data_IF_334605655321
#
_entry.id   IF_334605655321
#
_cell.length_a   1.000
_cell.length_b   1.000
_cell.length_c   1.000
_cell.angle_alpha   90.00
_cell.angle_beta   90.00
_cell.angle_gamma   90.00
#
_symmetry.space_group_name_H-M   'P 1'
#
loop_
_entity.id
_entity.type
_entity.pdbx_description
1 polymer ?
#
# COMPACT_ATOMS: atom_id res chain seq x y z
N UNK A 1 33.89 -8.21 61.38
CA UNK A 1 32.36 -7.93 61.48
C UNK A 1 32.39 -8.38 60.26
N UNK A 2 31.45 -9.77 59.99
CA UNK A 2 30.78 -9.95 58.56
C UNK A 2 29.64 -9.32 58.73
N UNK A 3 29.12 -8.48 57.62
CA UNK A 3 28.22 -7.89 57.48
C UNK A 3 27.37 -8.67 56.97
N UNK A 4 26.39 -9.07 57.67
CA UNK A 4 25.15 -10.15 57.15
C UNK A 4 24.40 -9.47 55.82
N UNK A 5 24.53 -9.81 54.98
CA UNK A 5 23.99 -9.46 53.67
C UNK A 5 22.88 -9.85 52.97
N UNK A 6 22.11 -11.14 54.12
CA UNK A 6 20.95 -11.58 53.63
C UNK A 6 19.64 -10.44 54.07
N UNK A 7 19.96 -9.50 54.99
CA UNK A 7 18.66 -8.30 55.09
C UNK A 7 18.65 -7.29 53.70
N UNK A 8 20.03 -7.47 53.66
CA UNK A 8 20.45 -6.18 51.74
C UNK A 8 19.69 -6.75 50.86
N UNK A 9 19.95 -8.64 50.60
CA UNK A 9 19.29 -9.17 49.13
C UNK A 9 17.75 -9.45 49.35
N UNK A 10 17.25 -9.10 50.84
CA UNK A 10 15.56 -9.94 50.77
C UNK A 10 15.33 -8.12 50.26
N UNK A 11 15.78 -7.01 50.76
CA UNK A 11 15.20 -5.95 50.15
C UNK A 11 15.24 -5.32 48.62
N UNK A 12 16.16 -6.27 48.26
CA UNK A 12 16.92 -5.50 46.88
C UNK A 12 15.65 -6.12 45.57
N UNK A 13 15.00 -7.81 46.57
CA UNK A 13 14.01 -8.98 45.86
C UNK A 13 12.53 -8.19 46.41
N UNK A 14 12.55 -7.87 46.97
CA UNK A 14 10.74 -6.66 47.39
C UNK A 14 11.06 -5.13 46.30
N UNK A 15 12.47 -5.06 45.60
CA UNK A 15 11.87 -4.04 44.86
C UNK A 15 11.58 -4.14 43.18
N UNK A 16 11.55 -5.59 42.94
CA UNK A 16 11.59 -6.13 41.43
C UNK A 16 9.98 -6.13 41.59
N UNK A 17 9.58 -5.87 42.32
CA UNK A 17 8.13 -6.46 42.22
C UNK A 17 6.67 -5.32 41.86
N UNK A 18 7.37 -4.69 41.40
CA UNK A 18 6.86 -2.66 40.47
C UNK A 18 6.12 -3.76 38.92
N UNK A 19 5.14 -4.12 39.22
CA UNK A 19 4.21 -4.58 37.69
C UNK A 19 3.47 -3.24 37.13
N UNK A 20 4.11 -2.62 36.30
CA UNK A 20 3.26 -1.23 35.57
C UNK A 20 2.16 -1.55 35.34
N UNK A 21 1.18 -1.51 35.91
CA UNK A 21 -0.21 -1.76 35.09
C UNK A 21 -0.17 -0.85 34.29
N UNK A 22 -0.43 -1.34 32.54
CA UNK A 22 -0.94 -0.55 31.64
C UNK A 22 -2.02 0.12 31.90
N UNK A 23 -2.24 1.63 32.22
CA UNK A 23 -3.55 2.28 32.53
C UNK A 23 -3.99 2.36 30.55
N UNK A 24 -5.20 1.31 30.92
CA UNK A 24 -6.40 1.49 29.61
C UNK A 24 -7.16 2.39 29.97
N UNK A 25 -6.76 3.63 29.48
CA UNK A 25 -7.71 4.66 29.55
C UNK A 25 -9.47 3.98 28.74
N UNK A 26 -10.14 4.26 30.12
CA UNK A 26 -12.02 3.76 29.71
C UNK A 26 -12.25 4.99 28.34
N UNK A 27 -12.25 4.81 27.06
CA UNK A 27 -12.36 5.40 26.20
C UNK A 27 -14.26 5.55 25.72
N UNK A 28 -14.61 6.21 26.60
CA UNK A 28 -16.16 6.16 25.69
C UNK A 28 -16.83 6.59 24.21
N UNK A 29 -16.08 5.50 23.41
CA UNK A 29 -16.69 5.14 22.17
C UNK A 29 -18.07 5.36 21.88
N UNK A 30 -18.70 6.28 21.11
CA UNK A 30 -20.06 6.32 22.23
C UNK A 30 -20.57 6.88 20.29
N UNK A 31 -19.62 7.39 19.56
CA UNK A 31 -20.28 7.81 18.29
C UNK A 31 -19.55 7.10 17.04
N UNK A 32 -20.14 6.52 16.13
CA UNK A 32 -20.18 6.03 15.06
C UNK A 32 -19.56 7.65 13.94
N UNK A 33 -19.01 7.80 13.46
CA UNK A 33 -18.79 9.27 12.76
C UNK A 33 -18.63 8.67 11.33
N UNK A 34 -19.03 9.71 10.34
CA UNK A 34 -19.48 9.44 8.71
C UNK A 34 -17.99 9.61 8.18
N UNK A 35 -17.40 9.12 7.57
CA UNK A 35 -16.41 8.69 6.61
C UNK A 35 -16.57 9.01 5.32
N UNK A 36 -16.13 9.82 4.56
CA UNK A 36 -16.76 9.84 2.94
C UNK A 36 -15.39 10.11 2.89
N UNK A 37 -14.58 9.46 1.22
CA UNK A 37 -13.20 9.87 1.33
C UNK A 37 -13.43 9.60 -0.18
N UNK A 38 -12.54 9.94 -1.45
CA UNK A 38 -12.28 10.20 -2.57
C UNK A 38 -11.71 11.02 -3.20
N UNK A 39 -11.33 10.39 -4.60
CA UNK A 39 -10.59 11.35 -5.86
C UNK A 39 -11.45 11.30 -7.07
N UNK A 40 -11.11 12.03 -7.59
CA UNK A 40 -11.60 12.52 -8.56
C UNK A 40 -10.90 13.26 -9.85
N UNK A 41 -10.47 12.43 -11.07
CA UNK A 41 -9.59 13.16 -12.23
C UNK A 41 -10.15 13.75 -13.40
N UNK A 42 -9.07 14.57 -13.91
CA UNK A 42 -9.35 14.63 -15.47
C UNK A 42 -9.09 13.30 -16.47
N UNK A 43 -8.89 11.96 -15.75
CA UNK A 43 -9.16 11.49 -16.90
C UNK A 43 -10.58 10.25 -17.29
N UNK A 44 -10.96 9.71 -18.20
CA UNK A 44 -11.64 8.82 -18.34
C UNK A 44 -11.88 7.70 -17.32
N UNK A 45 -12.84 6.87 -17.46
CA UNK A 45 -13.19 5.79 -16.68
C UNK A 45 -13.38 5.41 -15.55
N UNK A 46 -12.84 4.24 -14.22
CA UNK A 46 -13.52 4.28 -13.19
C UNK A 46 -12.91 4.92 -12.17
N UNK A 47 -14.16 5.81 -11.42
CA UNK A 47 -13.34 6.10 -10.15
C UNK A 47 -14.05 6.12 -9.07
N UNK A 48 -13.10 5.74 -7.86
CA UNK A 48 -13.73 4.61 -6.92
C UNK A 48 -13.93 5.77 -5.49
N UNK A 49 -14.82 5.84 -4.78
CA UNK A 49 -15.51 6.62 -3.46
C UNK A 49 -15.60 5.57 -2.57
N UNK A 50 -15.34 5.97 -1.46
CA UNK A 50 -15.91 4.74 -0.14
C UNK A 50 -16.28 5.91 0.82
N UNK A 51 -17.58 5.10 1.04
CA UNK A 51 -18.36 5.51 2.33
C UNK A 51 -18.78 4.50 3.70
N UNK A 52 -18.02 5.36 4.59
CA UNK A 52 -18.08 4.02 5.61
C UNK A 52 -18.50 4.65 6.93
N UNK A 53 -18.33 4.07 8.28
CA UNK A 53 -18.59 5.05 9.35
C UNK A 53 -16.67 4.38 9.98
N UNK A 54 -17.01 5.91 11.32
CA UNK A 54 -15.35 4.96 12.05
C UNK A 54 -15.81 3.48 12.82
N UNK A 55 -14.35 2.73 13.13
CA UNK A 55 -14.55 1.93 14.03
C UNK A 55 -13.77 2.45 15.36
N UNK A 56 -14.14 1.44 16.11
CA UNK A 56 -13.17 1.72 17.78
C UNK A 56 -11.64 1.21 17.46
N UNK A 57 -11.18 1.55 18.22
CA UNK A 57 -9.26 1.78 17.92
C UNK A 57 -9.46 0.37 18.28
N UNK A 58 -9.60 -0.23 19.40
CA UNK A 58 -9.19 -1.77 20.11
C UNK A 58 -9.58 -2.43 19.05
N UNK A 59 -10.91 -2.49 18.09
CA UNK A 59 -11.03 -3.27 16.93
C UNK A 59 -11.69 -2.90 15.37
N UNK A 60 -10.44 -1.96 14.78
CA UNK A 60 -10.38 -1.77 13.61
C UNK A 60 -10.91 -2.37 13.02
N UNK A 61 -12.21 -2.22 12.13
CA UNK A 61 -13.00 -2.84 10.95
C UNK A 61 -13.76 -2.05 10.20
N UNK A 62 -13.40 -1.96 8.68
CA UNK A 62 -14.04 -1.22 7.75
C UNK A 62 -15.35 -1.47 7.75
N UNK A 63 -15.81 -0.55 8.34
CA UNK A 63 -17.61 -0.87 8.52
C UNK A 63 -18.44 0.08 6.95
N UNK A 64 -18.55 -0.39 5.64
CA UNK A 64 -18.87 0.31 4.85
C UNK A 64 -20.21 0.40 4.38
N UNK A 65 -21.05 1.80 4.38
CA UNK A 65 -22.05 1.84 4.61
C UNK A 65 -22.70 1.81 2.53
N UNK A 66 -23.60 1.13 2.80
CA UNK A 66 -24.23 0.45 1.10
C UNK A 66 -25.62 1.70 0.74
N UNK A 67 -25.92 1.56 -0.10
CA UNK A 67 -27.12 1.74 -0.66
C UNK A 67 -27.55 3.63 -0.74
N UNK A 68 -26.41 4.18 -0.69
CA UNK A 68 -26.52 5.54 -0.99
C UNK A 68 -26.70 6.07 -2.21
N UNK A 69 -27.36 6.95 -2.20
CA UNK A 69 -27.66 7.83 -3.11
C UNK A 69 -25.97 8.68 -3.98
N UNK A 70 -25.41 8.77 -4.47
CA UNK A 70 -24.01 9.10 -4.46
C UNK A 70 -24.18 10.00 -5.68
N UNK A 71 -23.52 11.22 -5.96
CA UNK A 71 -23.09 11.65 -7.29
C UNK A 71 -21.92 12.54 -7.08
N UNK A 72 -21.41 12.66 -8.07
CA UNK A 72 -20.10 14.55 -8.30
C UNK A 72 -21.33 15.47 -9.30
N UNK A 73 -21.18 16.46 -8.91
CA UNK A 73 -22.10 17.64 -9.45
C UNK A 73 -20.75 18.65 -9.61
N UNK A 74 -20.71 19.12 -10.78
CA UNK A 74 -19.53 20.27 -11.46
C UNK A 74 -20.25 21.44 -11.42
N UNK A 75 -19.45 22.91 -12.06
CA UNK A 75 -19.86 23.89 -11.42
C UNK A 75 -21.27 24.36 -12.54
N UNK A 76 -21.39 23.61 -13.25
CA UNK A 76 -22.99 23.87 -14.60
C UNK A 76 -23.99 23.11 -13.91
N UNK A 77 -23.70 22.34 -13.03
CA UNK A 77 -25.11 21.49 -12.55
C UNK A 77 -25.18 20.13 -12.84
N UNK A 78 -23.98 19.48 -13.96
CA UNK A 78 -23.74 18.36 -14.62
C UNK A 78 -23.76 17.46 -13.46
N UNK A 79 -24.76 16.24 -13.08
CA UNK A 79 -24.47 15.20 -12.50
C UNK A 79 -23.98 14.02 -13.03
N UNK A 80 -22.69 13.76 -12.43
CA UNK A 80 -22.59 11.62 -12.78
C UNK A 80 -23.12 11.28 -11.27
N UNK A 81 -23.70 9.85 -11.76
CA UNK A 81 -23.98 9.23 -10.25
C UNK A 81 -22.94 8.23 -10.28
N UNK A 82 -22.55 7.69 -9.13
CA UNK A 82 -21.76 6.70 -8.80
C UNK A 82 -22.52 5.21 -8.63
N UNK A 83 -22.32 4.26 -9.06
CA UNK A 83 -22.89 3.06 -8.76
C UNK A 83 -22.28 2.38 -7.21
N UNK A 84 -23.35 1.42 -6.77
CA UNK A 84 -22.71 0.97 -5.34
C UNK A 84 -22.46 -0.27 -6.13
N UNK A 85 -21.02 -1.08 -5.56
CA UNK A 85 -20.40 -2.27 -6.00
C UNK A 85 -20.11 -2.97 -4.36
N UNK A 86 -20.60 -2.90 -3.57
CA UNK A 86 -20.82 -3.67 -1.99
C UNK A 86 -19.82 -3.22 -1.22
N UNK A 87 -19.74 -2.81 0.09
CA UNK A 87 -18.63 -2.43 1.21
C UNK A 87 -19.03 -1.41 1.46
N UNK A 88 -19.78 -0.19 1.33
CA UNK A 88 -19.38 0.92 1.10
C UNK A 88 -18.75 1.20 -0.09
N UNK A 89 -18.17 0.92 -1.12
CA UNK A 89 -17.69 1.17 -1.95
C UNK A 89 -17.94 1.38 -3.20
N UNK A 90 -18.26 2.83 -4.10
CA UNK A 90 -18.79 3.30 -5.06
C UNK A 90 -18.34 3.81 -6.08
N UNK A 91 -18.46 3.35 -7.44
CA UNK A 91 -17.99 3.35 -8.53
C UNK A 91 -18.23 4.50 -9.87
N UNK A 92 -17.86 5.61 -10.29
CA UNK A 92 -18.68 6.16 -10.97
C UNK A 92 -17.76 6.22 -12.46
N UNK A 93 -18.66 5.75 -13.80
CA UNK A 93 -17.41 5.36 -14.83
C UNK A 93 -17.26 7.31 -15.80
N UNK A 94 -16.76 7.76 -15.57
CA UNK A 94 -16.51 9.29 -16.23
C UNK A 94 -16.28 8.97 -17.80
N UNK A 95 -17.53 9.92 -18.33
CA UNK A 95 -16.74 9.68 -20.09
C UNK A 95 -15.21 10.88 -20.27
N UNK A 96 -14.81 10.46 -21.65
CA UNK A 96 -13.96 11.49 -22.01
C UNK A 96 -14.73 12.73 -21.67
N UNK A 97 -14.25 14.14 -21.47
CA UNK A 97 -14.40 15.28 -21.33
C UNK A 97 -15.60 15.76 -20.29
N UNK A 98 -15.73 14.80 -19.66
CA UNK A 98 -16.43 15.16 -18.57
C UNK A 98 -15.69 16.31 -17.11
N UNK A 99 -14.35 15.80 -17.24
CA UNK A 99 -13.55 17.17 -16.43
C UNK A 99 -12.18 17.36 -17.10
N UNK A 100 -12.06 18.93 -16.81
CA UNK A 100 -10.56 19.45 -17.53
C UNK A 100 -10.01 20.45 -16.77
N UNK A 101 -9.13 20.79 -16.73
CA UNK A 101 -7.80 21.84 -15.66
C UNK A 101 -9.18 23.23 -15.65
N UNK A 102 -9.13 23.37 -14.85
CA UNK A 102 -10.19 24.81 -14.19
C UNK A 102 -11.36 24.35 -13.67
N UNK A 103 -12.49 22.81 -14.32
CA UNK A 103 -13.43 22.84 -13.46
C UNK A 103 -13.57 22.27 -11.91
N UNK A 104 -14.82 22.82 -11.02
CA UNK A 104 -14.83 22.58 -10.08
C UNK A 104 -15.95 21.65 -9.93
N UNK A 105 -15.78 20.54 -8.50
CA UNK A 105 -16.52 19.62 -8.83
C UNK A 105 -17.01 19.73 -6.86
N UNK A 106 -18.06 19.14 -6.60
CA UNK A 106 -18.39 18.62 -5.48
C UNK A 106 -18.94 17.29 -5.15
N UNK A 107 -18.78 16.85 -4.57
CA UNK A 107 -19.80 15.31 -4.48
C UNK A 107 -20.77 15.72 -3.47
N UNK A 108 -22.26 14.55 -3.98
CA UNK A 108 -23.18 14.60 -2.80
C UNK A 108 -23.12 13.03 -2.76
N UNK A 109 -23.80 13.06 -1.38
CA UNK A 109 -24.12 12.00 -0.57
C UNK A 109 -25.38 12.01 -0.23
N UNK A 110 -26.23 11.02 -0.79
CA UNK A 110 -27.58 10.58 0.22
C UNK A 110 -27.96 9.55 0.91
N UNK A 111 -27.74 9.28 2.30
CA UNK A 111 -27.82 8.12 2.95
C UNK A 111 -29.05 7.54 3.16
N UNK A 112 -29.32 6.16 3.46
CA UNK A 112 -30.29 5.54 3.57
C UNK A 112 -31.51 6.07 4.84
N UNK A 113 -30.90 6.30 5.49
CA UNK A 113 -31.44 7.53 6.97
C UNK A 113 -31.82 8.63 6.37
N UNK A 114 -31.52 8.99 5.37
CA UNK A 114 -32.09 10.60 4.46
C UNK A 114 -31.24 11.89 5.20
N UNK A 115 -29.53 11.71 5.48
CA UNK A 115 -29.22 12.35 5.69
C UNK A 115 -28.44 12.86 4.60
N UNK A 116 -28.07 14.18 4.40
CA UNK A 116 -27.36 14.33 3.38
C UNK A 116 -26.35 14.73 3.48
N UNK A 117 -24.76 14.83 3.06
CA UNK A 117 -23.49 15.15 2.89
C UNK A 117 -23.20 15.57 1.67
N UNK A 118 -22.38 16.67 1.82
CA UNK A 118 -21.97 17.64 0.45
C UNK A 118 -20.65 17.72 0.94
N UNK A 119 -19.51 17.48 0.19
CA UNK A 119 -18.20 18.18 -0.17
C UNK A 119 -18.26 19.68 -0.21
N UNK A 120 -16.95 20.74 -0.15
CA UNK A 120 -16.73 21.80 -0.30
C UNK A 120 -16.31 21.65 -1.79
N UNK A 121 -16.20 22.56 -2.86
CA UNK A 121 -16.37 22.58 -4.53
C UNK A 121 -14.87 22.33 -4.10
N UNK A 122 -14.03 21.40 -5.08
CA UNK A 122 -12.29 21.54 -5.59
C UNK A 122 -12.29 21.44 -6.62
N UNK A 123 -11.34 22.41 -7.51
CA UNK A 123 -10.86 22.83 -8.82
C UNK A 123 -9.76 22.19 -8.78
N UNK A 124 -10.12 21.32 -10.08
CA UNK A 124 -8.71 20.85 -10.68
C UNK A 124 -7.92 21.55 -11.70
N UNK A 125 -6.35 21.68 -10.46
CA UNK A 125 -5.50 22.49 -10.77
C UNK A 125 -4.39 22.02 -11.93
N UNK A 126 -3.95 22.89 -13.02
CA UNK A 126 -2.94 21.69 -13.89
C UNK A 126 -1.80 20.81 -13.09
N UNK A 127 -1.48 19.96 -13.51
CA UNK A 127 -0.24 19.45 -12.58
C UNK A 127 0.78 19.95 -13.50
N UNK A 128 1.96 20.23 -12.71
CA UNK A 128 3.28 20.25 -13.48
C UNK A 128 3.50 18.78 -13.81
N UNK A 129 4.52 18.88 -15.05
CA UNK A 129 5.11 18.14 -15.73
C UNK A 129 5.99 16.99 -15.04
N UNK A 130 5.99 16.09 -15.21
CA UNK A 130 6.63 14.62 -14.14
C UNK A 130 8.07 14.62 -15.30
N UNK A 131 8.68 15.07 -14.92
CA UNK A 131 10.36 14.97 -15.97
C UNK A 131 10.77 13.46 -16.10
N UNK A 132 11.23 13.29 -14.80
CA UNK A 132 11.76 11.88 -14.61
C UNK A 132 11.34 10.88 -13.69
N UNK A 133 11.55 9.83 -13.85
CA UNK A 133 10.91 8.80 -11.89
C UNK A 133 12.48 7.79 -12.66
N UNK A 134 13.45 7.80 -11.75
CA UNK A 134 14.56 7.23 -11.99
C UNK A 134 15.17 6.61 -10.87
N UNK A 135 16.10 5.80 -10.37
CA UNK A 135 16.71 4.86 -9.63
C UNK A 135 18.32 5.37 -9.56
N UNK A 136 18.41 4.80 -7.81
CA UNK A 136 19.97 4.88 -7.51
C UNK A 136 19.66 3.59 -6.88
N UNK A 137 21.52 2.96 -6.71
CA UNK A 137 21.73 1.61 -5.98
C UNK A 137 22.02 2.88 -4.42
N UNK A 138 21.34 2.50 -3.37
CA UNK A 138 22.17 2.66 -2.09
C UNK A 138 22.25 1.64 -1.12
N UNK A 139 21.77 2.44 0.16
CA UNK A 139 22.21 1.53 1.54
C UNK A 139 20.97 2.01 2.37
N UNK A 140 20.52 1.48 3.12
CA UNK A 140 19.60 1.91 3.68
C UNK A 140 19.69 2.06 5.62
N UNK A 141 20.16 2.90 6.00
CA UNK A 141 20.56 3.05 7.62
C UNK A 141 19.93 1.72 8.37
N UNK A 142 19.96 0.85 9.08
CA UNK A 142 19.26 0.28 10.19
C UNK A 142 19.78 0.91 11.43
N UNK A 143 18.93 0.73 12.78
CA UNK A 143 18.96 0.76 13.93
C UNK A 143 20.72 0.59 14.63
N UNK A 144 21.04 -1.22 13.63
CA UNK A 144 22.19 -1.27 14.54
C UNK A 144 23.32 -0.47 13.40
N UNK A 145 24.01 -0.03 13.71
CA UNK A 145 25.18 1.08 12.76
C UNK A 145 26.49 0.63 11.78
N UNK A 146 26.32 -1.19 12.61
CA UNK A 146 26.73 -2.06 12.13
C UNK A 146 26.19 -2.97 10.36
N UNK A 147 24.83 -2.42 10.94
CA UNK A 147 24.24 -3.42 9.60
C UNK A 147 23.75 -2.21 8.58
N UNK A 148 23.74 -2.26 7.33
CA UNK A 148 23.08 -1.39 6.51
C UNK A 148 22.56 -2.70 5.58
N UNK A 149 21.20 -2.32 4.87
CA UNK A 149 20.49 -2.79 3.87
C UNK A 149 20.69 -2.34 2.74
N UNK A 150 21.33 -2.99 1.71
CA UNK A 150 21.65 -2.56 0.16
C UNK A 150 20.42 -2.53 -0.46
N UNK A 151 20.02 -1.83 -1.12
CA UNK A 151 19.04 -1.76 -2.43
C UNK A 151 18.64 -0.74 -3.24
N UNK A 152 17.75 -0.42 -3.80
CA UNK A 152 17.46 1.06 -4.70
C UNK A 152 16.67 2.17 -4.03
N UNK A 153 16.82 3.15 -3.89
CA UNK A 153 16.04 4.11 -4.18
C UNK A 153 15.42 4.85 -5.42
N UNK A 154 14.54 4.94 -5.08
CA UNK A 154 13.65 5.64 -6.24
C UNK A 154 13.52 7.59 -6.26
N UNK A 155 13.62 7.78 -6.91
CA UNK A 155 13.86 9.97 -7.03
C UNK A 155 12.55 10.05 -8.72
N UNK A 156 12.03 10.84 -8.06
CA UNK A 156 11.33 11.74 -9.34
C UNK A 156 12.04 12.75 -9.23
N UNK A 157 11.69 13.74 -11.02
CA UNK A 157 12.08 15.05 -10.74
C UNK A 157 10.49 15.80 -11.51
N UNK A 158 10.28 16.84 -11.01
CA UNK A 158 9.06 17.65 -11.88
C UNK A 158 9.51 18.48 -12.25
N UNK A 159 9.15 19.55 -13.04
CA UNK A 159 8.76 20.98 -13.50
C UNK A 159 7.36 21.58 -13.84
N UNK A 160 7.28 22.50 -13.32
CA UNK A 160 5.73 23.31 -13.73
C UNK A 160 5.92 24.76 -14.21
N UNK A 161 5.09 25.23 -14.92
CA UNK A 161 4.62 26.71 -15.15
C UNK A 161 4.29 27.24 -13.83
N UNK A 162 4.74 28.83 -13.92
CA UNK A 162 4.23 29.54 -12.77
C UNK A 162 2.60 29.36 -12.21
N UNK A 163 1.33 29.17 -13.40
CA UNK A 163 0.17 28.87 -13.13
C UNK A 163 -0.24 27.72 -12.65
N UNK A 164 0.90 26.67 -13.03
CA UNK A 164 0.40 24.91 -12.87
C UNK A 164 0.52 24.94 -10.79
N UNK A 165 -0.29 24.10 -10.36
CA UNK A 165 -0.36 24.08 -8.98
C UNK A 165 1.06 23.55 -8.39
N UNK A 166 1.45 24.32 -7.37
CA UNK A 166 2.64 24.56 -6.51
C UNK A 166 2.45 23.28 -5.70
N UNK A 167 1.53 22.34 -5.17
CA UNK A 167 1.22 21.61 -4.25
C UNK A 167 1.15 19.98 -4.90
N UNK A 168 1.58 19.39 -4.35
CA UNK A 168 1.90 18.10 -5.10
C UNK A 168 1.71 16.83 -4.27
N UNK A 169 0.51 15.68 -4.53
CA UNK A 169 0.99 14.71 -3.77
C UNK A 169 1.20 13.40 -4.63
N UNK A 170 2.12 12.58 -4.17
CA UNK A 170 2.54 11.03 -5.15
C UNK A 170 2.09 10.08 -4.57
N UNK A 171 1.11 9.20 -5.26
CA UNK A 171 1.06 7.81 -4.86
C UNK A 171 2.27 6.91 -5.40
N UNK A 172 2.09 6.00 -5.43
CA UNK A 172 2.95 4.36 -5.79
C UNK A 172 2.34 3.22 -5.95
N UNK A 173 2.32 2.62 -6.60
CA UNK A 173 1.98 1.22 -6.84
C UNK A 173 3.48 0.56 -7.30
N UNK A 174 3.91 -0.49 -6.31
CA UNK A 174 4.81 -1.29 -7.06
C UNK A 174 4.19 -2.89 -7.64
N UNK A 175 4.86 -3.26 -8.49
CA UNK A 175 4.47 -4.81 -8.94
C UNK A 175 6.06 -5.36 -9.49
N UNK A 176 6.04 -6.61 -9.07
CA UNK A 176 7.40 -7.34 -9.34
C UNK A 176 7.05 -8.42 -9.62
N UNK A 177 8.00 -9.08 -10.54
CA UNK A 177 8.25 -10.36 -11.11
C UNK A 177 9.09 -11.45 -10.33
N UNK A 178 8.47 -12.40 -9.89
CA UNK A 178 9.33 -13.39 -9.07
C UNK A 178 9.03 -14.93 -9.46
N UNK A 179 10.07 -16.17 -9.20
CA UNK A 179 10.09 -17.16 -9.77
C UNK A 179 9.44 -18.23 -8.46
N UNK A 180 9.05 -19.19 -8.89
CA UNK A 180 9.42 -20.39 -8.00
C UNK A 180 10.69 -20.94 -7.78
N UNK A 181 11.14 -21.68 -6.79
CA UNK A 181 12.64 -21.91 -6.43
C UNK A 181 12.66 -23.31 -7.69
N UNK A 182 12.02 -24.23 -7.74
CA UNK A 182 12.14 -25.34 -8.60
C UNK A 182 10.62 -25.45 -9.25
N UNK A 183 10.89 -26.16 -10.37
CA UNK A 183 9.75 -26.97 -11.08
C UNK A 183 9.37 -28.04 -10.66
N UNK A 184 7.72 -28.13 -10.95
CA UNK A 184 7.54 -29.23 -10.21
C UNK A 184 7.02 -29.85 -11.83
N UNK A 185 7.73 -31.74 -11.22
CA UNK A 185 6.91 -32.77 -12.22
C UNK A 185 6.24 -33.43 -11.85
N UNK A 186 6.07 -33.62 -10.52
CA UNK A 186 4.91 -34.43 -9.54
C UNK A 186 4.27 -33.98 -8.44
N UNK A 187 3.06 -34.25 -8.38
CA UNK A 187 2.90 -34.13 -6.23
C UNK A 187 2.11 -35.86 -6.05
N UNK A 188 3.36 -35.95 -5.01
CA UNK A 188 2.82 -37.22 -4.52
C UNK A 188 1.84 -37.08 -3.13
N UNK A 189 0.16 -37.39 -3.30
CA UNK A 189 -0.16 -37.67 -2.07
C UNK A 189 -0.19 -38.85 -0.92
N UNK A 190 0.41 -39.52 -1.44
CA UNK A 190 0.77 -40.69 -0.24
C UNK A 190 1.66 -41.75 -1.85
N UNK A 191 2.75 -42.62 -0.58
CA UNK A 191 3.17 -43.53 -0.99
C UNK A 191 3.09 -44.36 -2.40
N UNK A 192 1.62 -44.68 -3.12
CA UNK A 192 0.66 -45.21 -3.78
C UNK A 192 0.50 -44.17 -4.63
N UNK A 193 -0.24 -43.15 -4.63
CA UNK A 193 -0.69 -41.90 -4.96
C UNK A 193 -0.05 -40.67 -5.88
N UNK A 194 0.61 -40.94 -7.24
CA UNK A 194 1.11 -39.80 -7.18
C UNK A 194 0.37 -39.03 -8.81
N UNK A 195 0.36 -37.50 -8.86
CA UNK A 195 -0.26 -36.75 -10.37
C UNK A 195 0.96 -36.32 -10.66
N UNK A 196 0.83 -36.09 -12.01
CA UNK A 196 1.77 -35.50 -12.75
C UNK A 196 1.52 -33.66 -12.51
N UNK A 197 2.10 -33.31 -12.16
CA UNK A 197 2.10 -31.67 -11.73
C UNK A 197 2.98 -30.56 -12.66
N UNK A 198 3.05 -30.00 -13.50
CA UNK A 198 3.83 -29.36 -14.30
C UNK A 198 3.51 -28.12 -14.08
N UNK A 199 4.69 -27.00 -13.65
CA UNK A 199 4.79 -25.72 -13.01
C UNK A 199 4.77 -24.73 -14.36
N UNK A 200 5.11 -25.23 -15.73
CA UNK A 200 5.21 -24.48 -16.42
C UNK A 200 4.30 -22.83 -16.33
N UNK A 201 3.19 -22.83 -15.91
CA UNK A 201 2.08 -22.06 -15.61
C UNK A 201 2.26 -21.09 -14.82
N UNK A 202 2.82 -21.67 -13.62
CA UNK A 202 2.75 -21.23 -12.19
C UNK A 202 4.53 -21.60 -11.17
N UNK A 203 4.72 -21.01 -12.48
CA UNK A 203 6.63 -21.21 -12.04
C UNK A 203 6.98 -19.64 -11.75
N UNK A 204 6.52 -18.66 -12.79
CA UNK A 204 6.42 -17.37 -12.96
C UNK A 204 5.31 -16.53 -12.13
N UNK A 205 5.22 -15.72 -11.61
CA UNK A 205 4.12 -14.93 -10.75
C UNK A 205 4.69 -13.27 -11.05
N UNK A 206 3.08 -12.22 -10.98
CA UNK A 206 3.61 -11.36 -10.64
C UNK A 206 3.03 -10.98 -9.48
N UNK A 207 2.90 -10.00 -8.48
CA UNK A 207 2.72 -9.49 -7.00
C UNK A 207 3.10 -7.95 -7.24
N UNK A 208 1.56 -7.88 -6.89
CA UNK A 208 1.10 -6.06 -6.71
C UNK A 208 0.93 -5.70 -5.42
N UNK A 209 1.31 -4.73 -5.25
CA UNK A 209 1.36 -4.20 -3.77
C UNK A 209 0.87 -2.53 -3.94
N UNK A 210 0.14 -2.31 -3.31
CA UNK A 210 -0.24 -0.50 -3.06
C UNK A 210 0.74 -0.15 -2.12
N UNK A 211 1.34 0.74 -2.37
CA UNK A 211 2.00 1.42 -0.80
C UNK A 211 1.33 2.26 -0.21
N UNK A 212 0.51 2.63 1.11
CA UNK A 212 -0.07 2.76 1.75
C UNK A 212 0.82 4.86 1.92
N UNK A 213 1.63 4.61 1.79
CA UNK A 213 2.13 5.57 2.35
C UNK A 213 2.06 6.53 0.61
N UNK A 214 1.50 7.79 0.81
CA UNK A 214 1.51 8.96 0.12
C UNK A 214 2.99 10.01 0.50
N UNK A 215 3.49 10.58 -0.93
CA UNK A 215 4.43 11.30 -0.79
C UNK A 215 3.39 13.22 -1.19
N UNK A 216 4.27 13.42 -0.24
CA UNK A 216 3.81 15.15 -0.53
C UNK A 216 5.00 16.39 -0.62
N UNK A 217 5.18 17.11 -1.51
CA UNK A 217 5.48 18.10 -1.86
C UNK A 217 5.18 19.74 -2.34
N UNK A 218 5.34 20.65 -2.16
CA UNK A 218 5.15 21.85 -2.46
C UNK A 218 6.31 23.00 -2.69
N UNK A 219 6.25 23.83 -3.54
CA UNK A 219 7.28 24.35 -4.39
C UNK A 219 6.60 26.11 -3.91
N UNK A 220 5.64 26.23 -3.12
CA UNK A 220 4.90 27.67 -2.14
C UNK A 220 5.94 28.42 -2.27
N UNK A 221 6.75 27.82 -1.38
CA UNK A 221 8.08 28.63 -1.39
C UNK A 221 9.23 29.29 -1.82
N UNK A 222 9.11 28.42 -3.17
CA UNK A 222 10.76 28.12 -3.78
C UNK A 222 10.25 29.43 -4.94
N UNK A 223 10.97 29.91 -5.34
CA UNK A 223 10.76 31.18 -6.57
C UNK A 223 10.76 30.21 -7.97
N UNK A 224 10.86 29.20 -8.38
CA UNK A 224 10.45 28.23 -9.46
C UNK A 224 9.48 27.06 -8.68
N UNK A 225 8.83 26.55 -9.67
CA UNK A 225 7.95 25.58 -9.48
C UNK A 225 8.60 24.36 -9.97
N UNK A 226 9.96 23.40 -9.56
CA UNK A 226 10.38 22.82 -9.61
C UNK A 226 11.07 21.92 -8.15
N UNK A 227 10.78 20.49 -8.57
CA UNK A 227 11.63 19.53 -7.31
C UNK A 227 12.30 18.84 -8.23
N UNK A 228 13.65 18.48 -7.64
CA UNK A 228 14.59 17.51 -8.22
C UNK A 228 14.82 16.10 -7.24
N UNK A 229 15.25 15.23 -7.01
CA UNK A 229 15.42 14.26 -6.49
C UNK A 229 14.53 14.28 -5.06
N UNK A 230 13.21 14.09 -5.64
CA UNK A 230 12.59 13.64 -4.56
C UNK A 230 12.53 12.48 -4.03
N UNK A 231 12.57 12.24 -2.99
CA UNK A 231 12.85 10.90 -2.36
C UNK A 231 11.52 10.02 -2.72
N UNK A 232 10.77 8.37 -3.31
CA UNK A 232 10.29 7.97 -3.09
C UNK A 232 10.37 6.66 -2.03
N UNK A 233 10.13 5.80 -2.35
CA UNK A 233 10.17 4.33 -1.94
C UNK A 233 11.77 4.02 -2.00
N UNK A 234 12.45 3.34 -0.79
CA UNK A 234 13.69 2.24 -1.08
C UNK A 234 13.04 0.98 -1.20
N UNK A 235 13.56 -0.34 -1.70
CA UNK A 235 13.47 -0.84 -2.04
C UNK A 235 14.48 -1.95 -1.36
N UNK A 236 14.80 -2.76 -0.46
CA UNK A 236 15.70 -3.15 -0.24
C UNK A 236 16.36 -4.67 -0.55
N UNK A 237 17.23 -5.37 -0.45
CA UNK A 237 17.35 -6.80 -0.83
C UNK A 237 17.24 -7.72 0.11
N UNK A 238 15.97 -7.87 1.20
CA UNK A 238 15.70 -8.52 2.23
C UNK A 238 14.43 -9.49 1.83
N UNK A 239 13.87 -8.91 0.45
CA UNK A 239 12.46 -9.61 0.10
C UNK A 239 13.08 -9.98 -2.02
N UNK A 240 12.81 -10.84 -1.99
CA UNK A 240 12.21 -11.28 -3.68
C UNK A 240 11.71 -10.25 -4.55
N UNK A 241 11.34 -9.02 -4.20
CA UNK A 241 11.40 -7.34 -4.84
C UNK A 241 11.99 -7.29 -6.19
N UNK A 242 13.04 -7.24 -5.76
CA UNK A 242 14.36 -7.12 -6.76
C UNK A 242 14.70 -8.05 -7.63
N UNK A 243 14.37 -9.49 -7.46
CA UNK A 243 14.72 -10.58 -8.27
C UNK A 243 14.89 -11.09 -9.36
N UNK A 244 13.48 -10.20 -10.43
CA UNK A 244 13.93 -10.88 -11.63
C UNK A 244 13.33 -9.48 -12.48
N UNK A 245 11.78 -8.65 -12.28
CA UNK A 245 11.83 -7.84 -12.80
C UNK A 245 11.09 -6.65 -11.52
N UNK A 246 11.57 -5.38 -11.69
CA UNK A 246 10.71 -4.51 -10.57
C UNK A 246 10.14 -3.38 -11.21
N UNK A 247 8.47 -3.25 -11.44
CA UNK A 247 8.14 -1.88 -12.08
C UNK A 247 7.85 -0.83 -10.67
N UNK A 248 7.81 0.13 -10.65
CA UNK A 248 7.64 1.48 -10.21
C UNK A 248 6.45 1.91 -10.93
N UNK A 249 4.85 2.26 -10.67
CA UNK A 249 3.97 3.28 -10.86
C UNK A 249 3.66 4.57 -10.22
N UNK A 250 3.91 5.65 -10.91
CA UNK A 250 4.27 7.01 -9.68
C UNK A 250 2.89 7.64 -10.49
N UNK A 251 2.08 7.84 -9.79
CA UNK A 251 1.27 8.98 -10.31
C UNK A 251 0.79 10.58 -9.14
N UNK A 252 1.74 11.21 -10.04
CA UNK A 252 1.36 12.91 -9.70
C UNK A 252 0.17 13.33 -10.44
N UNK A 253 -0.14 13.93 -8.89
CA UNK A 253 -1.64 14.76 -8.30
C UNK A 253 -1.14 16.11 -8.61
N UNK A 254 -1.96 16.94 -8.76
CA UNK A 254 -2.16 18.46 -8.28
C UNK A 254 -3.16 18.54 -7.27
N UNK A 255 -2.97 19.41 -6.10
CA UNK A 255 -4.05 19.58 -4.66
C UNK A 255 -4.19 21.03 -4.99
N UNK A 256 -5.42 21.48 -4.59
CA UNK A 256 -5.62 22.69 -3.91
C UNK A 256 -4.58 23.05 -2.95
N UNK A 257 -4.86 24.66 -2.61
CA UNK A 257 -4.40 24.79 -0.69
C UNK A 257 -4.43 23.86 0.32
N UNK A 258 -6.18 23.50 0.73
CA UNK A 258 -6.83 23.25 1.65
C UNK A 258 -6.49 21.41 1.36
N UNK A 259 -6.91 20.52 0.27
CA UNK A 259 -6.21 19.61 -0.05
C UNK A 259 -4.92 18.65 0.50
N UNK A 260 -4.15 19.92 0.22
CA UNK A 260 -2.64 19.82 0.01
C UNK A 260 -2.25 19.75 1.69
N UNK A 261 -3.22 20.70 2.48
CA UNK A 261 -3.25 21.20 3.73
C UNK A 261 -3.63 20.08 4.58
N UNK A 262 -4.78 19.20 4.33
CA UNK A 262 -5.35 18.43 4.54
C UNK A 262 -4.05 16.94 4.67
N UNK A 263 -3.76 16.49 3.53
CA UNK A 263 -2.91 15.40 3.41
C UNK A 263 -1.71 15.28 3.76
N UNK A 264 -1.30 16.85 4.33
CA UNK A 264 0.20 17.12 5.24
C UNK A 264 -0.24 16.91 6.57
N UNK A 265 -1.63 17.51 7.30
CA UNK A 265 -1.86 16.89 8.44
C UNK A 265 -2.17 15.38 8.70
N UNK A 266 -2.32 14.59 7.87
CA UNK A 266 -2.99 13.08 7.85
C UNK A 266 -1.61 12.42 7.64
N UNK A 267 -0.57 12.93 7.03
CA UNK A 267 0.71 12.43 7.04
C UNK A 267 1.46 12.76 8.17
N UNK A 268 1.66 13.53 8.58
CA UNK A 268 1.94 14.10 10.18
C UNK A 268 1.76 12.79 11.25
N UNK A 269 0.49 12.93 11.25
CA UNK A 269 -0.10 11.86 12.28
C UNK A 269 0.37 10.41 11.94
N UNK A 270 0.29 10.08 11.28
CA UNK A 270 0.41 8.75 10.47
C UNK A 270 2.05 8.64 11.27
N UNK A 271 2.80 9.56 10.74
CA UNK A 271 4.31 9.30 11.64
C UNK A 271 4.55 9.60 12.94
N UNK A 272 3.61 10.26 13.41
CA UNK A 272 3.69 10.45 14.56
C UNK A 272 3.19 9.10 15.83
N UNK A 273 2.27 8.31 14.86
CA UNK A 273 1.79 7.22 15.59
C UNK A 273 2.60 6.27 15.69
N UNK A 274 3.90 5.97 14.92
CA UNK A 274 5.43 5.15 14.92
C UNK A 274 5.59 5.06 15.81
N UNK A 275 5.75 6.10 17.11
CA UNK A 275 6.81 6.39 18.32
C UNK A 275 6.48 5.90 19.69
N UNK A 276 7.24 5.67 20.58
CA UNK A 276 6.87 5.33 21.71
C UNK A 276 6.48 6.16 22.72
N UNK A 277 5.66 7.39 21.89
CA UNK A 277 5.15 7.85 22.65
C UNK A 277 3.97 8.69 21.68
N UNK A 278 3.60 7.80 21.22
CA UNK A 278 2.04 8.51 21.03
C UNK A 278 0.89 9.17 20.89
N UNK A 279 0.78 10.54 20.47
CA UNK A 279 -0.18 11.14 20.94
C UNK A 279 -1.79 10.43 19.87
N UNK A 280 -2.63 10.40 20.95
CA UNK A 280 -3.78 10.62 20.52
C UNK A 280 -4.34 11.31 18.85
N UNK A 281 -4.26 10.73 17.43
CA UNK A 281 -4.66 11.32 16.72
C UNK A 281 -5.89 12.09 17.02
N UNK A 282 -5.59 13.65 16.37
CA UNK A 282 -6.92 14.52 16.56
C UNK A 282 -7.44 14.43 15.27
N UNK A 283 -8.60 14.54 15.21
CA UNK A 283 -10.02 13.70 14.49
C UNK A 283 -9.51 15.44 12.83
N UNK A 284 -8.70 14.58 12.17
CA UNK A 284 -8.22 16.19 10.86
C UNK A 284 -9.38 15.95 10.10
N UNK A 285 -10.01 17.19 10.44
CA UNK A 285 -11.16 18.11 9.54
C UNK A 285 -11.53 18.10 8.26
N UNK A 286 -11.97 17.00 7.34
CA UNK A 286 -11.82 17.58 5.76
C UNK A 286 -12.64 18.60 5.66
N UNK A 287 -13.51 18.30 4.01
CA UNK A 287 -14.32 19.30 3.10
C UNK A 287 -15.57 19.00 3.29
N UNK A 288 -16.10 17.98 3.85
CA UNK A 288 -17.05 17.28 3.90
C UNK A 288 -18.06 17.62 4.74
N UNK A 289 -19.12 18.10 4.83
CA UNK A 289 -20.22 18.13 5.53
C UNK A 289 -22.08 18.04 5.89
N UNK A 290 -22.63 17.67 6.52
CA UNK A 290 -24.23 17.53 6.59
C UNK A 290 -24.62 18.41 6.62
N UNK A 291 -25.15 18.64 5.74
CA UNK A 291 -26.11 20.12 5.34
C UNK A 291 -27.20 20.11 5.78
N UNK A 292 -28.25 19.03 6.42
CA UNK A 292 -29.12 18.71 7.38
C UNK A 292 -28.34 19.29 9.16
N UNK A 293 -27.28 19.00 9.00
CA UNK A 293 -26.85 19.05 10.56
C UNK A 293 -25.16 19.85 10.57
N UNK A 294 -25.13 20.97 10.56
CA UNK A 294 -23.43 21.57 10.13
C UNK A 294 -22.77 21.71 11.41
N UNK A 295 -23.34 20.75 12.47
CA UNK A 295 -22.41 20.66 13.94
C UNK A 295 -22.31 19.43 14.12
N UNK A 296 -22.80 18.25 12.98
CA UNK A 296 -22.15 17.20 13.02
C UNK A 296 -20.55 16.70 12.54
N UNK A 297 -20.14 15.84 13.44
CA UNK A 297 -18.21 15.43 12.43
C UNK A 297 -18.48 14.66 11.55
N UNK A 298 -18.24 15.28 10.61
CA UNK A 298 -17.85 14.05 9.53
C UNK A 298 -16.31 14.20 9.22
N UNK A 299 -15.69 13.07 9.11
CA UNK A 299 -14.43 12.63 8.38
C UNK A 299 -14.34 12.51 6.97
N UNK A 300 -13.16 12.40 6.40
CA UNK A 300 -12.47 12.07 4.81
C UNK A 300 -12.59 13.40 3.82
N UNK A 301 -12.45 13.10 2.88
CA UNK A 301 -12.18 14.46 2.26
C UNK A 301 -11.88 14.01 0.67
N UNK A 302 -12.89 14.63 -0.04
CA UNK A 302 -13.30 14.68 -1.83
C UNK A 302 -12.19 15.58 -2.39
N UNK A 303 -11.82 15.50 -3.68
CA UNK A 303 -10.47 16.36 -3.93
C UNK A 303 -10.80 16.29 -5.64
N UNK A 304 -10.40 16.92 -6.34
CA UNK A 304 -10.44 17.05 -7.77
C UNK A 304 -9.05 17.01 -8.19
N UNK A 305 -8.52 16.63 -8.81
CA UNK A 305 -6.64 16.76 -9.50
C UNK A 305 -6.56 16.34 -10.83
N UNK A 306 -5.50 16.82 -11.33
CA UNK A 306 -5.41 16.74 -12.59
C UNK A 306 -4.12 15.36 -12.70
N UNK A 307 -4.14 14.47 -13.57
CA UNK A 307 -3.59 13.18 -13.21
C UNK A 307 -2.06 13.03 -14.40
N UNK A 308 -1.12 12.62 -14.01
CA UNK A 308 0.75 12.17 -14.49
C UNK A 308 0.93 11.50 -14.17
N UNK A 309 1.05 9.93 -15.19
CA UNK A 309 1.82 8.81 -14.67
C UNK A 309 2.89 8.73 -15.20
N UNK A 310 3.95 7.82 -14.76
CA UNK A 310 4.70 7.40 -15.16
C UNK A 310 5.55 5.93 -14.22
N UNK A 311 5.36 4.88 -15.55
CA UNK A 311 6.30 3.57 -15.18
C UNK A 311 7.54 3.79 -15.87
N UNK A 312 8.35 2.98 -14.62
CA UNK A 312 9.48 2.71 -14.56
C UNK A 312 9.93 1.17 -14.59
N UNK A 313 10.59 0.08 -15.11
CA UNK A 313 10.88 -0.83 -15.04
C UNK A 313 12.64 -0.80 -14.35
N UNK A 314 12.78 -1.97 -13.15
CA UNK A 314 14.35 -2.30 -13.39
C UNK A 314 14.36 -3.52 -13.17
N UNK A 315 15.43 -4.44 -14.73
CA UNK A 315 15.32 -5.61 -14.72
C UNK A 315 16.65 -6.13 -13.85
N UNK A 316 16.46 -7.35 -13.14
CA UNK A 316 18.12 -7.48 -12.51
C UNK A 316 18.92 -8.51 -13.48
N UNK A 317 19.34 -7.99 -14.33
CA UNK A 317 20.29 -8.70 -15.41
C UNK A 317 21.90 -8.47 -15.03
N UNK A 318 22.20 -9.09 -13.87
CA UNK A 318 22.94 -8.85 -12.92
C UNK A 318 23.41 -7.54 -12.67
N UNK A 319 22.89 -6.94 -12.31
CA UNK A 319 22.58 -5.38 -12.09
C UNK A 319 23.06 -5.02 -10.93
N UNK A 320 23.01 -5.73 -9.70
CA UNK A 320 22.76 -5.62 -8.25
C UNK A 320 24.52 -6.30 -7.64
N UNK A 321 25.14 -5.72 -7.36
CA UNK A 321 26.04 -6.16 -6.47
C UNK A 321 25.71 -7.20 -5.18
N UNK A 322 24.68 -7.03 -4.81
CA UNK A 322 24.21 -7.65 -3.44
C UNK A 322 23.37 -8.99 -3.53
N UNK A 323 22.98 -9.73 -2.66
CA UNK A 323 22.14 -10.63 -2.46
C UNK A 323 21.31 -10.31 -2.81
N UNK A 324 20.16 -10.84 -3.88
CA UNK A 324 18.55 -10.85 -3.85
C UNK A 324 18.33 -11.48 -3.22
N UNK A 325 17.34 -12.16 -2.05
CA UNK A 325 16.75 -13.47 -1.75
C UNK A 325 15.89 -13.42 -2.68
N UNK A 326 15.65 -15.11 -3.10
CA UNK A 326 15.07 -15.74 -3.72
C UNK A 326 13.96 -16.73 -2.30
N UNK A 327 12.86 -16.76 -2.40
CA UNK A 327 12.06 -17.76 -1.61
C UNK A 327 13.11 -18.94 -0.76
N UNK A 328 13.05 -18.60 0.48
CA UNK A 328 14.13 -19.48 1.53
C UNK A 328 13.20 -20.96 0.96
N UNK A 329 13.53 -22.05 0.57
CA UNK A 329 12.88 -23.11 0.22
C UNK A 329 13.89 -24.12 0.84
N UNK A 330 13.15 -24.76 1.67
CA UNK A 330 13.83 -26.30 2.31
C UNK A 330 13.22 -27.01 1.49
N UNK A 331 14.12 -27.65 0.26
CA UNK A 331 13.85 -28.96 -0.42
C UNK A 331 15.02 -29.67 -0.27
N UNK A 332 14.59 -31.03 -0.25
CA UNK A 332 15.81 -32.30 -0.28
C UNK A 332 15.77 -33.37 -0.88
N UNK A 333 16.58 -33.63 -1.24
CA UNK A 333 17.38 -34.71 -1.83
C UNK A 333 16.06 -35.90 -2.44
N UNK A 334 15.52 -36.23 -3.71
CA UNK A 334 14.78 -37.43 -3.35
C UNK A 334 14.63 -39.12 -2.66
N UNK A 335 16.12 -39.31 -2.42
CA UNK A 335 16.96 -39.80 -1.86
C UNK A 335 16.34 -39.90 -0.43
N UNK A 336 16.24 -38.79 0.15
CA UNK A 336 15.82 -38.75 1.80
C UNK A 336 14.01 -38.85 1.78
N UNK A 337 12.96 -39.21 0.90
CA UNK A 337 11.79 -39.62 0.85
C UNK A 337 11.34 -40.41 1.70
N UNK A 338 12.25 -41.77 1.54
CA UNK A 338 11.78 -42.91 2.20
C UNK A 338 11.72 -42.54 3.62
N UNK A 339 12.03 -41.37 4.03
CA UNK A 339 12.12 -40.68 6.01
C UNK A 339 10.78 -40.38 6.10
N UNK A 340 9.89 -39.70 5.18
CA UNK A 340 8.76 -38.96 5.31
C UNK A 340 7.27 -39.72 6.18
N UNK A 341 6.95 -39.20 7.03
CA UNK A 341 5.64 -39.48 7.82
C UNK A 341 4.61 -38.93 7.02
N UNK A 342 3.79 -39.53 7.19
CA UNK A 342 2.40 -39.20 6.70
C UNK A 342 1.69 -38.06 6.77
N UNK A 343 2.35 -37.28 7.66
CA UNK A 343 1.59 -35.88 8.05
C UNK A 343 2.45 -34.82 6.93
N UNK A 344 3.33 -35.17 6.22
CA UNK A 344 4.08 -34.43 5.08
C UNK A 344 3.30 -34.53 3.96
N UNK A 345 2.40 -35.43 3.50
CA UNK A 345 2.05 -35.02 2.22
C UNK A 345 0.73 -33.94 2.16
N UNK A 346 0.11 -33.89 1.23
CA UNK A 346 1.04 -34.07 -0.21
C UNK A 346 2.90 -33.03 -0.26
N UNK A 347 3.59 -34.22 -0.42
CA UNK A 347 4.87 -33.19 -1.05
C UNK A 347 4.83 -33.23 -3.18
N UNK A 348 5.44 -32.07 -3.23
CA UNK A 348 5.98 -31.55 -4.22
C UNK A 348 6.96 -32.11 -5.12
N UNK A 349 7.10 -32.81 -6.39
CA UNK A 349 8.52 -33.56 -6.51
C UNK A 349 9.02 -32.88 -7.98
N UNK A 350 10.68 -32.09 -8.18
CA UNK A 350 11.50 -32.36 -9.36
C UNK A 350 11.84 -33.72 -9.67
N UNK A 351 11.64 -34.20 -11.14
CA UNK A 351 12.16 -34.90 -11.73
C UNK A 351 12.47 -34.53 -13.20
N UNK A 352 13.77 -33.99 -13.31
CA UNK A 352 13.66 -33.77 -14.35
C UNK A 352 14.11 -34.98 -15.26
N UNK A 353 14.66 -36.39 -14.76
CA UNK A 353 15.29 -37.42 -16.28
C UNK A 353 16.06 -38.35 -15.40
N UNK A 354 16.44 -39.39 -15.68
CA UNK A 354 17.46 -40.46 -15.59
C UNK A 354 18.06 -39.63 -15.05
N UNK A 355 19.41 -40.10 -14.47
CA UNK A 355 20.65 -40.00 -13.39
C UNK A 355 21.16 -38.14 -13.11
N UNK A 356 19.63 -37.65 -13.37
CA UNK A 356 19.75 -36.46 -12.75
C UNK A 356 18.96 -35.84 -11.75
N UNK A 357 20.04 -34.98 -10.50
CA UNK A 357 19.20 -34.21 -9.17
C UNK A 357 17.79 -34.32 -9.40
N UNK A 358 17.23 -35.16 -8.70
CA UNK A 358 15.46 -34.92 -8.04
C UNK A 358 15.93 -34.90 -6.93
N UNK A 359 14.20 -33.74 -6.56
CA UNK A 359 14.57 -33.14 -4.98
C UNK A 359 12.70 -33.16 -5.20
N UNK A 360 12.70 -32.78 -3.69
CA UNK A 360 11.21 -32.59 -3.04
C UNK A 360 11.03 -31.59 -2.21
N UNK A 361 9.62 -30.76 -1.74
CA UNK A 361 9.67 -30.05 -1.01
C UNK A 361 8.35 -29.92 -0.63
N UNK A 362 8.13 -28.76 -0.02
CA UNK A 362 6.94 -27.78 0.10
C UNK A 362 6.19 -27.17 -0.72
N UNK A 363 4.91 -27.19 -1.39
CA UNK A 363 3.94 -26.37 -2.31
C UNK A 363 4.69 -25.29 -2.52
N UNK A 364 4.88 -24.32 -1.34
CA UNK A 364 5.68 -22.95 -2.48
C UNK A 364 6.79 -23.24 -2.85
N UNK A 365 7.64 -23.91 -3.14
CA UNK A 365 8.59 -24.13 -3.48
C UNK A 365 8.64 -24.47 -5.37
N UNK A 366 7.50 -24.77 -5.41
CA UNK A 366 7.08 -24.95 -6.87
C UNK A 366 6.12 -24.73 -7.07
N UNK A 367 5.38 -23.61 -6.60
CA UNK A 367 4.34 -23.13 -7.43
C UNK A 367 4.37 -21.34 -6.43
N UNK A 368 4.87 -20.56 -7.30
CA UNK A 368 4.57 -18.86 -6.73
C UNK A 368 3.35 -18.57 -6.29
N UNK A 369 2.11 -19.09 -6.67
CA UNK A 369 0.48 -18.66 -6.63
C UNK A 369 0.77 -18.21 -4.80
N UNK A 370 1.19 -19.50 -4.17
CA UNK A 370 1.58 -20.15 -2.40
C UNK A 370 1.84 -18.80 -2.16
N UNK A 371 2.55 -17.84 -2.68
CA UNK A 371 3.36 -16.66 -1.98
C UNK A 371 2.23 -15.37 -2.44
N UNK A 372 1.26 -15.21 -3.13
CA UNK A 372 -0.17 -14.33 -3.30
C UNK A 372 0.52 -13.45 -4.21
N UNK A 373 1.04 -14.36 -5.27
CA UNK A 373 1.36 -13.73 -6.92
C UNK A 373 -0.06 -14.59 -7.84
N UNK A 374 0.25 -13.69 -8.77
CA UNK A 374 -0.83 -13.94 -10.39
C UNK A 374 -0.03 -14.58 -11.08
N UNK A 375 -0.61 -15.43 -11.82
CA UNK A 375 0.26 -16.18 -13.35
C UNK A 375 -0.36 -15.27 -14.49
N UNK A 376 -0.98 -14.23 -14.06
CA UNK A 376 -1.60 -13.37 -15.54
C UNK A 376 -0.43 -12.33 -15.30
N UNK A 377 0.13 -12.26 -16.84
CA UNK A 377 0.82 -11.12 -16.67
C UNK A 377 -0.06 -9.94 -16.95
N UNK A 378 0.48 -8.88 -16.31
CA UNK A 378 0.13 -7.48 -16.34
C UNK A 378 -0.08 -7.08 -17.68
N UNK A 379 -0.90 -6.08 -17.68
CA UNK A 379 -1.38 -5.74 -19.61
C UNK A 379 -0.25 -5.06 -19.96
N UNK A 380 -0.21 -3.71 -18.85
CA UNK A 380 1.37 -2.56 -18.83
C UNK A 380 2.39 -3.95 -19.00
N UNK A 381 2.90 -4.66 -18.72
CA UNK A 381 3.96 -5.35 -18.30
C UNK A 381 5.05 -5.36 -19.37
N UNK A 382 6.26 -4.91 -19.48
CA UNK A 382 6.86 -5.02 -20.88
C UNK A 382 7.90 -6.30 -21.30
N UNK A 383 7.39 -6.80 -22.40
CA UNK A 383 7.85 -7.93 -22.48
C UNK A 383 9.15 -8.18 -23.07
N UNK A 384 10.42 -8.88 -22.64
CA UNK A 384 11.69 -8.84 -23.12
C UNK A 384 12.16 -9.84 -24.12
#
# INVERSE_FOLDING_TARGET
MSVNKIPIILILTLLCGSCVEPFEPVLEESQEVMVISGMITDRPGPHKLTVSLSSPYKKPVFQGVDFCVVSVEDQEGNMIPYTNIGEGVYVADLPDSFLEVGDAVSLQVLTPDDRLYRSSYDTILACPELDSVYYELGQQETPDPEFTRPGIQFYLDMSGKSTDSRNIIWQVDETWEYWASLFGTHILYDWGNSKEFRTNTIYKCWKRAPLDHVYIGSTRSLSVNELRRVPLNFVSNETDRLSVTYSLHVQQQSLSSEAYDYWKRMNDQSVESGGMYEKQPASVAGNIYNVDDPEEVVLGYFYATQLREQRLFVHNNNLFEFYVPHIQCEYEPMSSIGVLGPDLFPVYLYIPGNFQPSFWGPEECFDCRVQGGDTTVPKYWESW
#
